data_IF_297263500626
#
_entry.id   IF_297263500626
#
_cell.length_a   1.000
_cell.length_b   1.000
_cell.length_c   1.000
_cell.angle_alpha   90.00
_cell.angle_beta   90.00
_cell.angle_gamma   90.00
#
_symmetry.space_group_name_H-M   'P 1'
#
loop_
_entity.id
_entity.type
_entity.pdbx_description
1 polymer ?
#
# COMPACT_ATOMS: atom_id res chain seq x y z
N UNK A 1 8.79 -14.71 4.36
CA UNK A 1 7.82 -13.74 5.28
C UNK A 1 6.91 -13.16 4.11
N UNK A 2 5.93 -12.91 4.78
CA UNK A 2 3.86 -13.09 4.30
C UNK A 2 4.32 -11.46 4.49
N UNK A 3 3.98 -10.73 4.00
CA UNK A 3 3.26 -9.23 4.12
C UNK A 3 2.11 -8.98 3.56
N UNK A 4 0.86 -8.46 4.04
CA UNK A 4 -0.38 -7.72 3.57
C UNK A 4 -0.25 -6.01 3.68
N UNK A 5 -0.50 -5.66 2.79
CA UNK A 5 -0.74 -4.16 3.03
C UNK A 5 -1.95 -3.37 2.12
N UNK A 6 -2.24 -2.73 3.49
CA UNK A 6 -3.36 -2.12 2.97
C UNK A 6 -3.49 -0.54 2.75
N UNK A 7 -4.18 0.28 1.55
CA UNK A 7 -4.40 1.72 1.22
C UNK A 7 -5.86 1.86 1.45
N UNK A 8 -6.40 2.58 2.79
CA UNK A 8 -7.49 2.20 2.80
C UNK A 8 -8.29 3.04 1.82
N UNK A 9 -9.80 2.79 1.88
CA UNK A 9 -10.34 3.51 0.62
C UNK A 9 -11.80 2.74 0.79
N UNK A 10 -12.86 3.83 0.55
CA UNK A 10 -14.43 3.24 0.33
C UNK A 10 -14.64 2.17 -0.83
N UNK A 11 -14.29 2.83 -2.42
CA UNK A 11 -14.35 2.54 -3.33
C UNK A 11 -13.11 1.92 -4.05
N UNK A 12 -12.10 2.19 -3.26
CA UNK A 12 -10.60 1.84 -3.75
C UNK A 12 -9.94 1.06 -2.56
N UNK A 13 -10.19 0.34 -1.72
CA UNK A 13 -9.36 -0.56 -0.69
C UNK A 13 -8.11 -1.17 -1.56
N UNK A 14 -7.15 -0.83 -1.43
CA UNK A 14 -5.93 -0.92 -2.25
C UNK A 14 -5.25 -2.40 -1.24
N UNK A 15 -5.41 -3.68 -2.07
CA UNK A 15 -4.40 -4.59 -1.22
C UNK A 15 -3.18 -5.26 -2.12
N UNK A 16 -2.09 -5.44 -1.61
CA UNK A 16 -0.96 -5.81 -1.89
C UNK A 16 -0.55 -7.11 -0.69
N UNK A 17 -0.14 -8.19 -1.41
CA UNK A 17 0.34 -9.45 -1.17
C UNK A 17 1.86 -9.24 -1.08
N UNK A 18 2.48 -9.90 -0.35
CA UNK A 18 4.04 -9.49 -0.66
C UNK A 18 4.88 -10.87 0.23
N UNK A 19 5.28 -11.51 -0.91
CA UNK A 19 6.77 -12.61 0.10
C UNK A 19 7.98 -12.26 -0.17
N UNK A 20 8.35 -12.17 1.15
CA UNK A 20 9.96 -11.34 1.00
C UNK A 20 10.88 -13.33 1.24
N UNK A 21 11.72 -13.12 0.63
CA UNK A 21 13.08 -14.18 0.58
C UNK A 21 14.09 -13.54 1.17
N UNK A 22 15.37 -14.15 0.96
CA UNK A 22 16.77 -14.05 1.35
C UNK A 22 17.00 -12.61 0.30
N UNK A 23 16.42 -13.23 -0.68
CA UNK A 23 17.33 -12.17 -2.04
C UNK A 23 16.20 -11.29 -2.82
N UNK A 24 14.66 -11.53 -2.66
CA UNK A 24 13.89 -10.81 -3.56
C UNK A 24 12.39 -10.87 -3.16
N UNK A 25 11.71 -9.71 -3.53
CA UNK A 25 10.10 -9.44 -3.09
C UNK A 25 9.05 -9.85 -4.24
N UNK A 26 8.51 -10.84 -3.79
CA UNK A 26 7.34 -11.50 -4.92
C UNK A 26 6.13 -11.10 -4.41
N UNK A 27 5.51 -10.33 -5.53
CA UNK A 27 3.80 -10.05 -5.40
C UNK A 27 3.41 -11.29 -5.24
N UNK A 28 2.27 -11.66 -4.61
CA UNK A 28 1.49 -12.90 -4.64
C UNK A 28 -0.16 -12.72 -4.94
N UNK A 29 -0.31 -11.30 -4.78
CA UNK A 29 -2.12 -10.88 -4.90
C UNK A 29 -2.09 -9.28 -5.17
N UNK A 30 -2.61 -8.49 -6.19
CA UNK A 30 -2.21 -6.58 -6.36
C UNK A 30 -3.46 -6.90 -6.81
N UNK A 31 -4.73 -6.24 -5.94
CA UNK A 31 -5.70 -5.40 -6.27
C UNK A 31 -6.61 -4.88 -5.65
N UNK A 32 -7.57 -4.08 -6.52
CA UNK A 32 -8.46 -2.99 -5.54
C UNK A 32 -9.66 -3.74 -5.09
N UNK A 33 -10.47 -3.54 -4.48
CA UNK A 33 -11.59 -4.15 -3.49
C UNK A 33 -12.26 -3.05 -3.46
N UNK A 34 -13.27 -2.68 -3.49
CA UNK A 34 -14.70 -1.78 -3.90
C UNK A 34 -15.69 -2.29 -2.80
N UNK A 35 -15.57 -1.55 -1.28
CA UNK A 35 -16.56 -2.01 -0.32
C UNK A 35 -17.95 -1.08 -0.26
N UNK A 36 -17.86 -0.15 -1.04
CA UNK A 36 -18.77 0.74 -2.12
C UNK A 36 -18.74 1.09 -3.01
N UNK A 37 -19.47 1.43 -3.90
CA UNK A 37 -19.92 2.33 -5.41
C UNK A 37 -19.56 4.03 -4.36
N UNK A 38 -20.44 4.38 -3.62
CA UNK A 38 -20.50 5.88 -3.18
C UNK A 38 -20.59 5.95 -1.26
N UNK A 39 -20.12 6.43 -0.66
CA UNK A 39 -20.62 6.97 0.58
C UNK A 39 -21.41 6.49 0.88
N UNK A 40 -22.42 7.33 0.51
CA UNK A 40 -23.72 7.23 0.61
C UNK A 40 -24.68 5.69 0.50
N UNK A 41 -23.69 4.81 0.31
CA UNK A 41 -24.63 3.39 -0.09
C UNK A 41 -23.80 2.70 1.21
N UNK A 42 -23.31 2.85 1.87
CA UNK A 42 -22.94 2.45 3.46
C UNK A 42 -24.26 3.25 4.45
N UNK A 43 -24.90 2.02 5.12
CA UNK A 43 -26.15 2.39 5.63
C UNK A 43 -25.90 2.37 6.97
N UNK A 44 -24.62 2.04 7.57
CA UNK A 44 -24.00 2.21 9.14
C UNK A 44 -22.76 1.47 8.85
N UNK A 45 -22.50 1.59 10.42
CA UNK A 45 -21.20 0.64 10.90
C UNK A 45 -21.18 -0.54 10.83
N UNK A 46 -22.50 -1.50 11.01
CA UNK A 46 -22.95 -2.67 11.03
C UNK A 46 -22.58 -3.16 9.41
N UNK A 47 -23.06 -2.52 8.45
CA UNK A 47 -23.16 -2.79 6.84
C UNK A 47 -21.64 -2.78 6.23
N UNK A 48 -20.61 -1.58 6.72
CA UNK A 48 -19.48 -1.57 6.54
C UNK A 48 -18.70 -2.71 6.95
N UNK A 49 -19.05 -2.94 8.02
CA UNK A 49 -17.77 -3.78 8.76
C UNK A 49 -18.57 -5.48 8.47
N UNK A 50 -19.74 -5.83 7.93
CA UNK A 50 -19.83 -6.95 7.45
C UNK A 50 -19.07 -6.70 6.11
N UNK A 51 -19.12 -6.02 5.29
CA UNK A 51 -18.41 -6.09 3.69
C UNK A 51 -16.99 -5.86 4.06
N UNK A 52 -16.26 -5.94 5.06
CA UNK A 52 -15.54 -5.56 5.19
C UNK A 52 -14.72 -7.41 6.01
N UNK A 53 -15.50 -7.50 6.59
CA UNK A 53 -15.16 -9.48 7.07
C UNK A 53 -15.32 -10.07 5.82
N UNK A 54 -16.24 -10.05 4.51
CA UNK A 54 -16.21 -10.65 3.97
C UNK A 54 -15.19 -11.15 2.88
N UNK A 55 -14.55 -9.73 2.78
CA UNK A 55 -13.76 -9.43 1.95
C UNK A 55 -12.35 -10.00 2.79
N UNK A 56 -12.22 -10.11 3.86
CA UNK A 56 -10.81 -10.42 4.71
C UNK A 56 -11.19 -12.09 4.68
N UNK A 57 -12.40 -12.47 5.20
CA UNK A 57 -12.30 -13.92 4.96
C UNK A 57 -11.53 -14.59 4.28
N UNK A 58 -12.52 -13.75 2.52
CA UNK A 58 -12.07 -14.47 1.61
C UNK A 58 -10.53 -14.40 0.85
N UNK A 59 -9.67 -12.64 1.51
CA UNK A 59 -8.22 -12.60 1.37
C UNK A 59 -7.76 -14.08 2.24
N UNK A 60 -8.44 -14.76 3.32
CA UNK A 60 -7.36 -15.36 4.22
C UNK A 60 -7.87 -16.78 3.82
N UNK A 61 -8.76 -17.14 3.24
CA UNK A 61 -9.18 -18.43 2.41
C UNK A 61 -8.60 -18.46 1.34
N UNK A 62 -7.99 -18.20 0.63
CA UNK A 62 -7.58 -17.49 -0.74
C UNK A 62 -6.01 -17.97 -0.16
N UNK A 63 -5.28 -17.17 0.61
CA UNK A 63 -4.38 -17.72 1.27
C UNK A 63 -3.97 -19.18 1.84
N UNK A 64 -5.06 -19.51 2.66
CA UNK A 64 -4.72 -20.83 2.80
C UNK A 64 -4.77 -21.77 1.81
N UNK A 65 -5.94 -21.76 0.70
CA UNK A 65 -5.92 -22.93 -0.11
C UNK A 65 -4.16 -22.32 -1.24
N UNK A 66 -3.69 -21.92 -0.95
CA UNK A 66 -2.29 -21.21 -1.67
C UNK A 66 -1.26 -21.81 -1.06
N UNK A 67 -1.77 -22.58 0.75
CA UNK A 67 -0.73 -22.66 1.50
C UNK A 67 0.39 -22.42 2.41
N UNK A 68 -0.56 -20.87 2.70
CA UNK A 68 -0.04 -19.91 3.06
C UNK A 68 -0.62 -19.85 4.62
N UNK A 69 -0.17 -20.24 5.53
CA UNK A 69 -0.78 -20.60 6.95
C UNK A 69 -0.47 -19.42 8.28
N UNK A 70 0.53 -18.91 7.80
CA UNK A 70 1.32 -18.22 8.92
C UNK A 70 1.71 -16.61 7.66
N UNK A 71 1.29 -15.52 8.67
CA UNK A 71 1.49 -13.89 8.15
C UNK A 71 2.10 -13.14 9.00
N UNK A 72 3.57 -12.67 8.66
CA UNK A 72 4.42 -12.19 9.16
C UNK A 72 4.47 -10.67 10.09
N UNK A 73 3.35 -10.36 8.34
CA UNK A 73 2.69 -8.76 8.96
C UNK A 73 1.66 -8.27 8.11
N UNK A 74 0.92 -7.68 8.67
CA UNK A 74 -0.07 -6.61 8.23
C UNK A 74 0.09 -5.47 8.33
N UNK A 75 -0.22 -4.60 6.98
CA UNK A 75 0.76 -3.58 7.32
C UNK A 75 -0.57 -2.08 6.68
N UNK A 76 -1.15 -1.73 7.42
CA UNK A 76 -2.53 -1.00 7.20
C UNK A 76 -2.21 0.84 7.37
N UNK A 77 -2.18 1.80 6.41
CA UNK A 77 -1.96 2.70 6.39
C UNK A 77 -2.91 3.39 7.23
N UNK A 78 -1.87 4.39 8.22
CA UNK A 78 -2.68 5.60 9.11
C UNK A 78 -3.33 6.76 8.93
N UNK A 79 -4.63 6.25 9.41
CA UNK A 79 -5.84 7.68 8.42
C UNK A 79 -5.62 9.06 9.26
N UNK A 80 -6.02 9.55 8.65
CA UNK A 80 -5.60 11.26 9.84
C UNK A 80 -7.15 11.15 10.16
N UNK A 81 -6.95 11.35 11.61
CA UNK A 81 -8.30 11.31 12.52
C UNK A 81 -9.09 12.34 12.00
N UNK A 82 -8.88 13.24 11.53
CA UNK A 82 -9.55 14.67 11.23
C UNK A 82 -10.02 14.81 9.81
N UNK A 83 -9.69 14.37 8.93
CA UNK A 83 -9.90 14.45 7.74
C UNK A 83 -11.26 13.80 7.27
N UNK A 84 -11.45 12.73 7.58
CA UNK A 84 -12.63 11.66 7.18
C UNK A 84 -12.61 10.34 7.94
N UNK A 85 -14.02 10.83 8.98
CA UNK A 85 -13.94 9.63 10.30
C UNK A 85 -14.59 8.10 9.35
N UNK A 86 -15.34 7.77 8.30
CA UNK A 86 -15.46 6.51 7.76
C UNK A 86 -13.83 5.97 7.37
N UNK A 87 -12.89 6.35 6.85
CA UNK A 87 -11.70 6.05 6.63
C UNK A 87 -11.03 5.43 7.66
N UNK A 88 -11.54 6.08 8.69
CA UNK A 88 -10.46 5.76 10.24
C UNK A 88 -10.99 4.71 10.68
N UNK A 89 -12.92 4.90 10.76
CA UNK A 89 -13.73 3.73 10.68
C UNK A 89 -13.13 2.24 9.86
N UNK A 90 -13.20 1.74 8.68
CA UNK A 90 -12.43 1.10 7.81
C UNK A 90 -11.12 0.80 8.56
N UNK A 91 -10.10 1.84 8.75
CA UNK A 91 -8.77 1.55 9.27
C UNK A 91 -8.90 0.66 10.66
N UNK A 92 -9.81 1.29 11.46
CA UNK A 92 -9.58 0.09 12.38
C UNK A 92 -10.48 -0.89 12.66
N UNK A 93 -11.81 -1.26 11.99
CA UNK A 93 -12.16 -2.29 11.46
C UNK A 93 -11.29 -3.67 11.09
N UNK A 94 -10.76 -3.17 10.07
CA UNK A 94 -9.81 -4.11 9.64
C UNK A 94 -8.75 -4.65 10.22
N UNK A 95 -7.71 -3.52 11.30
CA UNK A 95 -6.94 -3.29 12.67
C UNK A 95 -7.47 -4.70 13.66
N UNK A 96 -8.99 -4.16 14.05
CA UNK A 96 -9.21 -5.45 14.97
C UNK A 96 -9.65 -6.66 14.19
N UNK A 97 -9.92 -6.88 12.84
CA UNK A 97 -10.06 -8.31 12.27
C UNK A 97 -8.15 -9.06 12.41
N UNK A 98 -7.81 -8.63 11.96
CA UNK A 98 -6.58 -9.21 12.22
C UNK A 98 -5.59 -8.72 13.49
N UNK A 99 -6.07 -8.28 14.47
CA UNK A 99 -5.44 -8.46 15.99
C UNK A 99 -6.59 -9.61 16.04
N UNK A 100 -7.49 -9.80 15.86
CA UNK A 100 -8.09 -11.35 16.65
C UNK A 100 -7.58 -12.08 16.29
N UNK A 101 -7.55 -12.35 15.23
CA UNK A 101 -6.52 -13.77 14.14
C UNK A 101 -5.37 -14.02 14.60
N UNK A 102 -4.63 -12.65 15.00
CA UNK A 102 -3.13 -12.96 15.75
C UNK A 102 -3.41 -13.43 17.19
N UNK A 103 -4.85 -12.90 17.87
CA UNK A 103 -4.53 -13.27 19.31
C UNK A 103 -4.92 -14.71 18.93
N UNK A 104 -5.94 -15.61 18.80
CA UNK A 104 -6.87 -16.27 19.12
C UNK A 104 -6.21 -17.43 18.25
N UNK A 105 -6.47 -17.52 16.67
CA UNK A 105 -5.57 -18.40 15.69
C UNK A 105 -4.49 -17.79 15.56
N UNK A 106 -3.53 -17.01 16.21
CA UNK A 106 -1.79 -17.54 15.74
C UNK A 106 -1.71 -17.20 14.58
N UNK A 107 -2.61 -17.22 13.70
CA UNK A 107 -1.85 -17.20 12.07
C UNK A 107 -0.87 -15.63 11.79
N UNK A 108 -1.11 -14.80 12.67
CA UNK A 108 -0.60 -13.08 12.31
C UNK A 108 0.53 -12.94 13.52
N UNK A 109 1.78 -12.85 13.19
CA UNK A 109 2.67 -12.03 13.76
C UNK A 109 2.53 -10.95 14.34
N UNK A 110 2.32 -9.52 13.44
CA UNK A 110 2.59 -8.20 13.67
C UNK A 110 1.55 -8.02 12.79
N UNK A 111 0.30 -6.83 13.52
CA UNK A 111 -0.18 -5.85 13.38
C UNK A 111 -0.12 -4.33 13.22
N UNK A 112 0.12 -3.57 11.95
CA UNK A 112 1.26 -2.37 12.18
C UNK A 112 0.30 -1.28 11.36
N UNK A 113 0.03 0.16 12.32
CA UNK A 113 -0.51 1.20 11.41
C UNK A 113 0.94 1.80 11.06
N UNK A 114 0.88 2.17 9.50
CA UNK A 114 2.34 2.99 8.65
C UNK A 114 1.53 4.41 8.28
N UNK A 115 2.86 4.76 8.62
CA UNK A 115 2.87 6.86 8.12
C UNK A 115 2.89 6.37 6.71
N UNK A 116 1.33 7.55 5.85
CA UNK A 116 1.44 7.35 3.88
C UNK A 116 2.86 8.22 4.19
N UNK A 117 3.09 8.79 4.74
CA UNK A 117 4.16 9.26 4.15
C UNK A 117 5.54 8.52 3.87
N UNK A 118 5.72 7.22 4.16
CA UNK A 118 6.55 5.86 3.95
C UNK A 118 6.60 5.77 2.47
N UNK A 119 5.61 5.64 2.15
CA UNK A 119 5.80 5.31 0.51
C UNK A 119 6.22 5.95 -0.27
N UNK A 120 7.32 6.85 -0.77
CA UNK A 120 7.87 7.58 -1.25
C UNK A 120 9.20 8.04 -0.68
N UNK A 121 9.64 7.49 0.74
CA UNK A 121 10.80 8.18 1.27
C UNK A 121 12.04 6.88 1.03
N UNK A 122 11.75 5.88 1.05
CA UNK A 122 12.79 4.91 1.33
C UNK A 122 12.92 4.32 -0.29
N UNK A 123 12.98 4.89 -1.03
CA UNK A 123 12.76 3.88 -2.58
C UNK A 123 14.45 4.49 -3.22
N UNK A 124 14.98 3.76 -3.89
CA UNK A 124 16.41 4.39 -4.24
C UNK A 124 16.18 4.53 -5.61
N UNK A 125 15.25 4.48 -6.34
CA UNK A 125 14.44 5.09 -7.26
C UNK A 125 13.95 6.54 -6.99
N UNK A 126 14.60 7.95 -7.71
CA UNK A 126 14.01 9.17 -8.06
C UNK A 126 13.61 9.83 -9.08
N UNK A 127 12.22 9.37 -9.52
CA UNK A 127 11.78 10.08 -10.42
C UNK A 127 12.37 11.36 -10.80
N UNK A 128 12.16 11.62 -12.18
CA UNK A 128 12.53 13.08 -12.84
C UNK A 128 11.89 13.97 -12.15
N UNK A 129 10.66 13.83 -12.09
CA UNK A 129 9.68 14.88 -11.01
C UNK A 129 10.41 15.50 -9.94
N UNK A 130 10.63 14.40 -9.18
CA UNK A 130 11.35 14.34 -8.05
C UNK A 130 12.45 15.36 -7.73
N UNK A 131 13.53 14.79 -8.83
CA UNK A 131 14.81 15.51 -9.14
C UNK A 131 14.14 17.07 -8.93
N UNK A 132 13.32 17.53 -10.18
CA UNK A 132 13.22 18.29 -10.82
C UNK A 132 12.30 19.31 -9.36
N UNK A 133 11.78 18.67 -8.28
CA UNK A 133 11.36 19.57 -7.36
C UNK A 133 12.41 19.76 -6.48
N UNK A 134 12.90 18.92 -6.38
CA UNK A 134 14.31 18.82 -5.03
C UNK A 134 15.41 20.29 -5.60
N UNK A 135 15.48 20.36 -6.77
CA UNK A 135 16.18 21.78 -7.51
C UNK A 135 15.57 22.72 -7.11
N UNK A 136 14.29 22.87 -7.68
CA UNK A 136 13.11 23.84 -7.10
C UNK A 136 13.46 24.47 -5.84
N UNK A 137 13.20 23.21 -5.13
CA UNK A 137 13.13 23.33 -3.26
C UNK A 137 14.14 24.15 -3.02
N UNK A 138 15.10 23.98 -3.87
CA UNK A 138 16.68 24.43 -3.31
C UNK A 138 16.74 25.62 -3.72
N UNK A 139 16.58 25.94 -4.89
CA UNK A 139 16.73 27.34 -5.66
C UNK A 139 15.73 27.82 -4.44
N UNK A 140 14.68 27.50 -4.44
CA UNK A 140 13.52 28.53 -3.77
C UNK A 140 13.94 28.69 -1.79
N UNK A 141 14.74 28.13 -1.23
CA UNK A 141 15.41 28.01 0.09
C UNK A 141 16.40 28.76 -0.01
N UNK A 142 17.25 29.11 -0.94
CA UNK A 142 17.70 30.43 -1.92
C UNK A 142 17.49 31.80 -1.77
N UNK A 143 16.01 31.45 -2.18
CA UNK A 143 15.08 32.71 -2.55
C UNK A 143 14.57 33.48 -1.60
N UNK A 144 14.27 32.45 -0.61
CA UNK A 144 13.35 32.73 0.76
C UNK A 144 13.51 33.74 1.92
N UNK A 145 13.28 35.12 0.87
CA UNK A 145 12.27 36.42 1.45
C UNK A 145 11.52 36.93 1.12
N UNK A 146 10.40 36.63 1.73
CA UNK A 146 9.08 37.06 1.31
C UNK A 146 8.37 36.53 0.27
N UNK A 147 7.10 35.62 0.51
CA UNK A 147 5.86 35.93 0.08
C UNK A 147 4.99 34.64 1.00
N UNK A 148 4.14 35.81 1.47
CA UNK A 148 3.01 35.01 1.87
C UNK A 148 1.91 33.47 0.64
N UNK A 149 2.61 32.67 0.79
CA UNK A 149 2.04 31.59 -0.04
C UNK A 149 0.21 31.41 0.20
N UNK A 150 -0.29 31.34 -1.02
CA UNK A 150 -1.84 31.21 -1.68
C UNK A 150 -1.65 29.44 -0.87
N UNK A 151 -1.99 29.07 0.22
CA UNK A 151 -2.35 27.67 0.77
C UNK A 151 -3.20 26.31 -0.03
N UNK A 152 -3.72 26.87 -0.67
CA UNK A 152 -4.54 25.84 -1.12
C UNK A 152 -3.97 25.48 -2.72
N UNK A 153 -3.62 26.16 -3.16
CA UNK A 153 -2.87 25.96 -4.93
C UNK A 153 -1.89 24.62 -4.50
N UNK A 154 -0.85 25.35 -3.94
CA UNK A 154 0.25 24.42 -3.63
C UNK A 154 -0.05 22.85 -2.92
N UNK A 155 -1.12 22.74 -1.86
CA UNK A 155 -1.02 21.77 -1.58
C UNK A 155 -1.94 20.68 -2.66
N UNK A 156 -2.66 21.17 -3.29
CA UNK A 156 -3.54 20.65 -4.78
C UNK A 156 -2.37 19.94 -5.18
N UNK A 157 -1.03 20.76 -5.81
CA UNK A 157 -0.37 20.65 -6.64
C UNK A 157 0.70 19.49 -5.82
N UNK A 158 0.85 19.62 -4.76
CA UNK A 158 2.15 18.58 -4.44
C UNK A 158 1.42 17.35 -3.90
N UNK A 159 0.15 17.33 -3.63
CA UNK A 159 -0.58 15.82 -3.75
C UNK A 159 -0.46 15.20 -5.17
N UNK A 160 -0.66 15.77 -6.12
CA UNK A 160 -0.94 15.07 -7.41
C UNK A 160 0.75 14.90 -7.97
N UNK A 161 1.58 15.42 -7.02
CA UNK A 161 3.40 15.15 -7.50
C UNK A 161 3.40 14.10 -6.71
N UNK A 162 3.13 13.93 -5.68
CA UNK A 162 3.08 12.39 -4.78
C UNK A 162 2.38 11.43 -5.39
N UNK A 163 1.10 11.35 -5.83
CA UNK A 163 0.60 10.59 -7.00
C UNK A 163 1.33 10.00 -8.37
N UNK A 164 2.07 10.57 -9.06
CA UNK A 164 2.56 10.57 -9.93
C UNK A 164 4.01 9.86 -9.68
N UNK A 165 4.59 10.49 -8.65
CA UNK A 165 5.76 9.88 -8.29
C UNK A 165 5.33 8.46 -7.47
N UNK A 166 4.53 8.30 -6.78
CA UNK A 166 4.38 6.62 -6.67
C UNK A 166 3.88 6.02 -7.72
N UNK A 167 3.45 6.22 -8.82
CA UNK A 167 3.00 5.85 -10.04
C UNK A 167 4.42 5.32 -11.15
N UNK A 168 5.06 6.30 -10.73
CA UNK A 168 6.99 6.08 -11.55
C UNK A 168 7.50 5.28 -11.08
N UNK A 169 7.54 5.48 -9.22
CA UNK A 169 8.38 4.32 -8.46
C UNK A 169 7.90 3.34 -9.42
N UNK A 170 6.54 2.91 -8.58
CA UNK A 170 6.48 1.25 -8.95
C UNK A 170 6.18 0.59 -10.36
N UNK A 171 6.23 1.54 -11.64
CA UNK A 171 6.27 1.37 -12.80
C UNK A 171 7.91 0.94 -13.17
N UNK A 172 8.57 1.50 -12.24
CA UNK A 172 10.34 1.44 -12.48
C UNK A 172 10.56 -0.21 -11.74
N UNK A 173 9.76 -0.36 -10.79
CA UNK A 173 9.90 -2.10 -9.90
C UNK A 173 9.40 -3.38 -10.71
N UNK A 174 8.63 -2.69 -11.58
CA UNK A 174 7.26 -3.76 -11.98
C UNK A 174 7.92 -4.12 -13.51
N UNK A 175 8.66 -3.04 -13.98
CA UNK A 175 8.92 -2.74 -15.70
C UNK A 175 9.96 -4.44 -16.10
N UNK A 176 9.98 -5.11 -15.47
CA UNK A 176 10.76 -6.50 -16.16
C UNK A 176 9.87 -8.04 -16.03
N UNK A 177 8.63 -7.55 -15.61
CA UNK A 177 7.42 -8.55 -14.92
C UNK A 177 6.30 -8.20 -15.82
N UNK A 178 5.78 -8.71 -17.15
CA UNK A 178 4.49 -8.96 -17.69
C UNK A 178 3.51 -8.88 -17.42
N UNK A 179 3.01 -9.87 -16.56
CA UNK A 179 2.45 -9.90 -15.51
C UNK A 179 1.83 -9.02 -14.68
N UNK A 180 2.56 -8.02 -14.24
CA UNK A 180 2.59 -7.17 -13.07
C UNK A 180 2.20 -6.25 -14.07
N UNK A 181 2.70 -5.61 -15.05
CA UNK A 181 2.75 -4.60 -15.76
C UNK A 181 1.06 -4.69 -16.46
N UNK A 182 0.51 -5.88 -17.13
CA UNK A 182 -0.50 -6.09 -17.51
C UNK A 182 -1.82 -5.67 -16.11
N UNK A 183 -1.69 -6.36 -14.65
CA UNK A 183 -2.23 -5.82 -13.67
C UNK A 183 -2.08 -4.34 -13.17
N UNK A 184 -1.22 -3.64 -13.27
CA UNK A 184 -1.29 -2.52 -13.18
C UNK A 184 -1.85 -1.58 -14.52
N UNK A 185 -1.67 -1.97 -15.77
CA UNK A 185 -2.25 -1.34 -16.74
C UNK A 185 -3.84 -1.74 -17.38
N UNK A 186 -4.08 -2.52 -16.77
CA UNK A 186 -6.04 -2.72 -17.12
C UNK A 186 -6.53 -2.16 -15.85
N UNK A 187 -5.72 -1.57 -14.67
CA UNK A 187 -6.31 -1.01 -13.31
C UNK A 187 -6.21 0.59 -13.70
N UNK A 188 -7.74 0.98 -13.39
CA UNK A 188 -7.74 2.34 -13.61
C UNK A 188 -7.69 3.02 -12.07
N UNK A 189 -7.13 2.77 -11.10
CA UNK A 189 -6.82 3.40 -9.86
C UNK A 189 -5.44 3.00 -9.76
N UNK A 190 -4.65 3.44 -10.76
CA UNK A 190 -2.91 3.04 -10.75
C UNK A 190 -2.37 3.24 -9.25
N UNK A 191 -2.78 4.69 -8.99
CA UNK A 191 -2.31 5.74 -7.61
C UNK A 191 -2.45 4.75 -6.51
N UNK A 192 -3.37 4.30 -5.87
CA UNK A 192 -4.44 3.59 -4.68
C UNK A 192 -3.59 2.32 -4.69
N UNK A 193 -3.36 1.49 -5.91
CA UNK A 193 -2.84 -0.01 -5.81
C UNK A 193 -1.02 -0.02 -5.47
N UNK A 194 -0.70 1.49 -6.19
CA UNK A 194 1.02 1.73 -6.25
C UNK A 194 0.85 1.89 -4.50
N UNK A 195 -0.10 2.42 -4.11
CA UNK A 195 0.57 3.04 -2.67
C UNK A 195 0.24 1.86 -1.42
N UNK A 196 -0.07 0.71 -1.59
CA UNK A 196 -0.24 -0.30 -1.36
C UNK A 196 0.66 -1.08 -1.11
N UNK A 197 1.78 -0.85 -2.62
CA UNK A 197 2.48 -1.93 -3.00
C UNK A 197 3.55 -1.52 -2.17
N UNK A 198 4.15 0.21 -2.12
CA UNK A 198 5.17 1.04 -2.26
C UNK A 198 5.03 1.00 -0.43
N UNK A 199 3.91 1.12 -0.07
CA UNK A 199 3.77 0.90 1.55
C UNK A 199 4.89 -0.28 2.03
N UNK A 200 4.47 -1.09 1.61
CA UNK A 200 5.36 -2.15 1.84
C UNK A 200 6.74 -2.94 1.85
N UNK A 201 6.77 -2.16 -0.01
CA UNK A 201 8.43 -2.36 0.20
C UNK A 201 9.06 -1.49 0.75
N UNK A 202 8.82 -0.41 1.24
CA UNK A 202 9.49 0.55 2.50
C UNK A 202 9.38 0.20 3.37
N UNK A 203 8.56 -0.21 3.96
CA UNK A 203 8.38 -1.07 5.20
C UNK A 203 9.22 -2.20 5.77
N UNK A 204 9.28 -3.14 4.63
CA UNK A 204 10.77 -4.14 4.36
C UNK A 204 11.58 -3.46 4.40
N UNK A 205 12.10 -2.67 3.72
CA UNK A 205 13.32 -1.95 3.57
C UNK A 205 13.83 -1.42 4.96
N UNK A 206 12.89 -0.81 5.44
CA UNK A 206 13.31 -0.16 6.56
C UNK A 206 13.56 -0.98 7.91
N UNK A 207 12.53 -2.22 7.84
CA UNK A 207 12.89 -3.43 8.99
C UNK A 207 13.58 -4.64 8.62
N UNK A 208 14.39 -4.69 7.27
CA UNK A 208 15.08 -5.47 6.82
C UNK A 208 16.32 -5.41 7.55
N UNK A 209 16.97 -6.23 8.52
CA UNK A 209 18.61 -5.79 9.24
C UNK A 209 19.69 -6.30 8.02
N UNK A 210 19.17 -7.29 6.70
CA UNK A 210 20.04 -7.43 5.67
C UNK A 210 20.05 -5.86 4.63
N UNK A 211 19.15 -4.86 4.84
CA UNK A 211 19.14 -4.39 3.62
C UNK A 211 20.06 -3.62 2.78
N UNK A 212 21.03 -3.01 3.74
CA UNK A 212 22.51 -3.09 3.28
C UNK A 212 23.18 -3.78 2.17
N UNK A 213 22.72 -5.23 2.03
CA UNK A 213 23.28 -6.45 1.60
C UNK A 213 22.49 -6.67 -0.11
N UNK A 214 21.26 -6.74 0.45
CA UNK A 214 19.81 -6.59 -1.06
C UNK A 214 19.49 -5.66 -0.91
N UNK A 215 19.72 -5.22 -2.20
CA UNK A 215 18.65 -3.58 -3.22
C UNK A 215 17.84 -4.29 -3.63
N UNK A 216 16.75 -4.84 -3.47
CA UNK A 216 15.15 -5.17 -4.04
C UNK A 216 15.06 -3.96 -4.97
N UNK A 217 15.49 -3.95 -5.99
CA UNK A 217 15.03 -2.87 -7.06
C UNK A 217 14.47 -3.29 -8.31
N UNK A 218 13.88 -4.56 -8.14
CA UNK A 218 12.88 -5.39 -8.75
C UNK A 218 11.66 -5.99 -8.12
N UNK A 219 10.35 -6.14 -8.50
CA UNK A 219 8.84 -6.77 -7.84
C UNK A 219 9.28 -8.05 -8.91
N UNK A 220 8.91 -9.50 -8.90
CA UNK A 220 8.12 -10.15 -9.67
C UNK A 220 6.86 -10.38 -9.18
N UNK A 221 6.16 -11.03 -10.00
CA UNK A 221 4.82 -11.96 -9.37
C UNK A 221 5.11 -13.65 -9.57
N UNK A 222 4.58 -14.15 -8.37
CA UNK A 222 4.58 -16.18 -8.49
C UNK A 222 2.83 -16.22 -8.41
N UNK A 223 2.70 -16.99 -9.70
CA UNK A 223 1.46 -17.52 -9.78
C UNK A 223 1.33 -18.59 -8.49
N UNK A 224 1.16 -18.63 -7.60
CA UNK A 224 1.07 -19.77 -6.70
C UNK A 224 0.50 -21.21 -7.36
N UNK A 225 0.61 -22.30 -7.22
CA UNK A 225 0.09 -23.37 -7.85
C UNK A 225 -1.37 -23.31 -7.45
N UNK A 226 -2.26 -23.66 -8.33
CA UNK A 226 -3.40 -24.05 -8.13
C UNK A 226 -3.97 -25.17 -7.74
N UNK A 227 -2.83 -26.30 -7.91
CA UNK A 227 -2.71 -27.50 -7.71
C UNK A 227 -2.60 -28.10 -6.75
N UNK A 228 -3.31 -28.11 -5.24
CA UNK A 228 -3.28 -29.21 -4.57
C UNK A 228 -4.85 -29.52 -4.06
N UNK A 229 -5.04 -30.68 -4.88
CA UNK A 229 -6.09 -31.63 -4.81
C UNK A 229 -5.99 -32.23 -4.06
#
# INVERSE_FOLDING_TARGET
MIYISFDIGIKNLALCILKKTATSIHILDWRIISLADKKKDIKGIDDISERIYMELDNIIGELKEKGIEEIDYVLIENQPSNLNGIMKTIQYIIYCYFSLLKYWDKIIDNVVLVNASLKTKTHDYKPDIQIKMDAVAATAATAATQKTKNSKGFRQDKYKMNKQTSIEICKNYIKDDAALCEIFDNNKKKDDLCDACLQAVAYIRLHDTNAGVVKYNTLSFIQMPSDIQ
#
